data_IF_028876766847
#
_entry.id   IF_028876766847
#
_cell.length_a   1.000
_cell.length_b   1.000
_cell.length_c   1.000
_cell.angle_alpha   90.00
_cell.angle_beta   90.00
_cell.angle_gamma   90.00
#
_symmetry.space_group_name_H-M   'P 1'
#
loop_
_entity.id
_entity.type
_entity.pdbx_description
1 polymer ?
#
# COMPACT_ATOMS: atom_id res chain seq x y z
N UNK A 1 -6.84 -4.17 21.83
CA UNK A 1 -6.38 -2.87 22.22
C UNK A 1 -6.53 -2.00 21.21
N UNK A 2 -7.70 -1.31 20.56
CA UNK A 2 -7.48 -0.26 19.70
C UNK A 2 -7.02 0.79 19.71
N UNK A 3 -5.75 1.48 19.19
CA UNK A 3 -5.47 3.17 19.58
C UNK A 3 -6.74 4.05 19.45
N UNK A 4 -6.72 4.90 20.00
CA UNK A 4 -8.25 5.88 19.75
C UNK A 4 -6.88 7.08 18.69
N UNK A 5 -7.36 7.86 18.05
CA UNK A 5 -7.26 8.57 17.04
C UNK A 5 -6.47 9.68 17.63
N UNK A 6 -7.06 10.09 18.98
CA UNK A 6 -6.29 11.09 20.22
C UNK A 6 -5.34 10.71 20.21
N UNK A 7 -5.14 9.12 20.62
CA UNK A 7 -3.75 9.21 21.10
C UNK A 7 -2.95 8.94 19.80
N UNK A 8 -3.09 8.34 18.95
CA UNK A 8 -2.37 8.82 17.48
C UNK A 8 -1.97 9.97 17.17
N UNK A 9 -3.10 10.79 17.21
CA UNK A 9 -2.75 12.32 16.39
C UNK A 9 -1.67 12.89 17.88
N UNK A 10 -1.62 12.64 18.93
CA UNK A 10 -0.82 13.41 20.33
C UNK A 10 0.39 12.96 20.30
N UNK A 11 0.47 11.17 20.02
CA UNK A 11 1.71 11.12 19.41
C UNK A 11 2.78 12.12 18.62
N UNK A 12 2.04 11.75 17.45
CA UNK A 12 2.57 12.34 15.88
C UNK A 12 2.66 13.68 15.35
N UNK A 13 2.06 14.72 16.28
CA UNK A 13 1.92 16.14 15.90
C UNK A 13 2.31 16.61 17.15
N UNK A 14 2.64 16.11 18.36
CA UNK A 14 2.42 16.83 19.90
C UNK A 14 3.60 16.41 20.25
N UNK A 15 4.41 15.08 20.01
CA UNK A 15 5.87 14.31 20.66
C UNK A 15 6.71 14.72 19.92
N UNK A 16 8.22 15.07 20.03
CA UNK A 16 9.03 14.94 19.08
C UNK A 16 9.73 13.57 18.53
N UNK A 17 8.91 12.40 19.61
CA UNK A 17 9.71 10.88 19.24
C UNK A 17 8.54 10.52 17.73
N UNK A 18 7.56 10.97 17.91
CA UNK A 18 6.67 10.88 17.02
C UNK A 18 6.44 11.63 15.75
N UNK A 19 6.55 12.97 15.90
CA UNK A 19 7.33 13.70 14.29
C UNK A 19 8.24 12.89 13.92
N UNK A 20 9.68 12.77 14.59
CA UNK A 20 10.76 11.98 13.59
C UNK A 20 10.30 10.67 13.47
N UNK A 21 9.47 9.66 13.95
CA UNK A 21 9.05 8.83 13.55
C UNK A 21 8.19 8.79 11.88
N UNK A 22 7.58 9.49 12.26
CA UNK A 22 6.34 10.67 11.15
C UNK A 22 7.52 11.02 9.92
N UNK A 23 8.44 11.57 10.01
CA UNK A 23 9.49 11.66 9.25
C UNK A 23 10.33 10.99 8.62
N UNK A 24 10.67 9.79 9.75
CA UNK A 24 11.48 8.78 8.82
C UNK A 24 10.69 7.97 7.71
N UNK A 25 9.13 7.44 8.20
CA UNK A 25 8.62 6.84 7.68
C UNK A 25 7.94 7.48 6.26
N UNK A 26 7.73 8.53 6.28
CA UNK A 26 7.08 9.43 5.02
C UNK A 26 8.23 9.49 4.14
N UNK A 27 9.27 9.79 4.60
CA UNK A 27 10.85 10.26 3.59
C UNK A 27 10.72 8.69 2.78
N UNK A 28 10.65 7.75 3.76
CA UNK A 28 10.53 6.21 2.96
C UNK A 28 9.81 6.28 2.18
N UNK A 29 8.52 6.14 2.16
CA UNK A 29 7.51 5.83 1.36
C UNK A 29 7.50 7.63 0.39
N UNK A 30 8.35 8.24 0.15
CA UNK A 30 8.83 9.30 -1.05
C UNK A 30 9.66 9.00 -1.68
N UNK A 31 10.78 7.97 -1.23
CA UNK A 31 11.77 7.23 -1.93
C UNK A 31 10.88 6.04 -2.43
N UNK A 32 10.07 5.23 -2.19
CA UNK A 32 9.39 4.36 -2.85
C UNK A 32 8.08 4.73 -3.82
N UNK A 33 7.86 6.11 -3.84
CA UNK A 33 6.86 6.56 -4.48
C UNK A 33 6.92 7.91 -4.36
N UNK A 34 7.95 8.34 -5.62
CA UNK A 34 8.36 9.59 -5.55
C UNK A 34 6.90 10.88 -5.94
N UNK A 35 6.75 11.47 -5.23
CA UNK A 35 5.81 12.54 -5.04
C UNK A 35 6.09 13.62 -6.22
N UNK A 36 6.47 13.12 -7.41
CA UNK A 36 6.79 14.55 -8.52
C UNK A 36 5.53 14.33 -8.97
N UNK A 37 4.86 15.26 -9.84
CA UNK A 37 3.67 16.37 -10.42
C UNK A 37 3.29 15.55 -11.65
N UNK A 38 4.84 14.73 -12.07
CA UNK A 38 4.36 13.82 -13.56
C UNK A 38 4.09 12.42 -12.95
N UNK A 39 4.35 12.03 -11.81
CA UNK A 39 4.38 10.22 -11.39
C UNK A 39 3.33 10.85 -10.76
N UNK A 40 2.38 11.56 -10.06
CA UNK A 40 1.12 11.48 -9.03
C UNK A 40 0.07 11.72 -10.31
N UNK A 41 0.30 12.84 -10.99
CA UNK A 41 -1.15 13.93 -11.91
C UNK A 41 -2.06 12.64 -12.39
N UNK A 42 -2.67 12.49 -12.37
CA UNK A 42 -4.17 11.55 -12.81
C UNK A 42 -4.27 10.33 -11.60
N UNK A 43 -3.75 9.87 -10.48
CA UNK A 43 -4.23 9.31 -9.64
C UNK A 43 -4.80 9.41 -8.42
N UNK A 44 -5.64 8.66 -7.55
CA UNK A 44 -6.12 8.27 -6.91
C UNK A 44 -5.10 8.06 -5.37
N UNK A 45 -4.67 8.47 -4.44
CA UNK A 45 -3.89 8.26 -2.91
C UNK A 45 -4.87 8.07 -2.02
N UNK A 46 -4.99 6.74 -1.69
CA UNK A 46 -5.48 6.56 -0.37
C UNK A 46 -4.50 6.30 0.45
N UNK A 47 -5.46 6.54 2.18
CA UNK A 47 -4.35 6.32 3.48
C UNK A 47 -4.99 5.67 4.29
N UNK A 48 -5.06 4.13 4.91
CA UNK A 48 -5.60 3.77 5.68
C UNK A 48 -5.00 3.55 7.16
N UNK A 49 -6.17 3.65 8.20
CA UNK A 49 -6.10 3.51 9.37
C UNK A 49 -5.21 5.05 9.93
N UNK A 50 -4.46 5.35 10.16
CA UNK A 50 -3.70 6.49 10.69
C UNK A 50 -2.50 6.67 9.84
N UNK A 51 -2.71 6.55 8.69
CA UNK A 51 -1.86 7.19 6.89
C UNK A 51 -1.65 8.10 6.51
N UNK A 52 -2.67 8.96 7.53
CA UNK A 52 -2.88 10.70 6.40
C UNK A 52 -1.42 11.54 7.03
N UNK A 53 -0.85 11.25 8.12
CA UNK A 53 0.44 11.96 8.35
C UNK A 53 1.05 12.13 7.04
N UNK A 54 1.47 10.37 6.43
CA UNK A 54 2.42 10.40 5.67
C UNK A 54 1.94 10.63 4.17
N UNK A 55 0.05 11.00 4.20
CA UNK A 55 -0.10 11.51 2.61
C UNK A 55 -0.08 12.90 2.09
N UNK A 56 0.47 14.02 3.13
CA UNK A 56 0.83 15.20 2.92
C UNK A 56 1.88 15.16 1.63
N UNK A 57 2.82 14.41 0.95
CA UNK A 57 3.26 15.16 0.01
C UNK A 57 2.74 15.22 -1.53
N UNK A 58 1.68 14.55 -1.00
CA UNK A 58 0.48 13.91 -2.31
C UNK A 58 -0.48 15.35 -2.37
N UNK A 59 -0.59 15.78 -1.59
CA UNK A 59 -1.70 16.81 -1.51
C UNK A 59 -1.23 17.69 -2.56
N UNK A 60 -2.48 18.67 -3.63
CA UNK A 60 -2.35 19.08 -4.72
C UNK A 60 -1.38 18.72 -5.56
N UNK A 61 -0.87 17.31 -5.67
CA UNK A 61 0.04 16.93 -6.65
C UNK A 61 -0.89 15.32 -7.33
N UNK A 62 -1.80 14.82 -6.68
CA UNK A 62 -2.56 13.49 -6.90
C UNK A 62 -3.73 14.16 -7.54
N UNK A 63 -4.55 13.14 -8.48
CA UNK A 63 -5.85 13.62 -8.75
C UNK A 63 -6.83 13.78 -7.20
N UNK A 64 -6.86 12.69 -6.65
CA UNK A 64 -7.68 12.92 -5.26
C UNK A 64 -6.60 12.37 -4.50
N UNK A 65 -6.54 12.82 -2.78
CA UNK A 65 -6.25 12.16 -1.72
C UNK A 65 -7.49 12.01 -0.86
N UNK A 66 -7.55 10.76 -0.48
CA UNK A 66 -8.35 9.80 0.90
C UNK A 66 -7.74 9.50 2.01
N UNK A 67 -8.04 9.75 3.20
CA UNK A 67 -7.47 9.51 4.56
C UNK A 67 -8.76 8.52 4.83
N UNK A 68 -8.74 7.15 4.93
CA UNK A 68 -9.99 6.25 5.46
C UNK A 68 -9.27 5.83 6.82
N UNK A 69 -10.39 6.09 7.98
CA UNK A 69 -10.37 6.14 8.90
C UNK A 69 -11.42 5.12 9.59
N UNK A 70 -10.78 3.56 10.07
CA UNK A 70 -11.49 3.01 10.92
C UNK A 70 -12.36 3.39 12.02
N UNK A 71 -13.86 2.85 12.22
CA UNK A 71 -14.44 3.40 13.03
C UNK A 71 -14.15 3.03 14.47
N UNK A 72 -13.19 1.78 14.68
CA UNK A 72 -12.53 1.53 15.93
C UNK A 72 -11.65 2.26 16.51
N UNK A 73 -10.26 3.14 15.81
CA UNK A 73 -10.04 4.18 15.92
C UNK A 73 -10.81 5.82 16.33
N UNK A 74 -11.67 6.09 15.31
CA UNK A 74 -11.95 7.30 15.65
C UNK A 74 -11.92 8.08 14.14
N UNK A 75 -12.15 9.26 14.06
CA UNK A 75 -11.81 10.11 12.70
C UNK A 75 -11.68 11.86 13.25
N UNK A 76 -10.89 12.25 12.66
CA UNK A 76 -10.34 13.56 12.64
C UNK A 76 -10.09 14.32 11.23
N UNK A 77 -10.15 15.55 11.50
CA UNK A 77 -10.31 16.83 10.04
C UNK A 77 -9.04 16.38 9.74
N UNK A 78 -8.83 16.23 8.32
CA UNK A 78 -7.06 16.40 7.62
C UNK A 78 -7.61 16.79 6.51
N UNK A 79 -6.62 17.50 5.44
CA UNK A 79 -5.21 18.10 6.61
C UNK A 79 -5.77 19.38 7.47
N UNK A 80 -4.91 20.20 8.59
CA UNK A 80 -5.91 21.12 9.13
C UNK A 80 -5.60 22.43 8.24
N UNK A 81 -6.79 22.99 8.06
CA UNK A 81 -6.63 24.20 7.56
C UNK A 81 -7.06 24.35 6.29
N UNK A 82 -7.40 23.11 5.66
CA UNK A 82 -7.72 23.03 3.98
C UNK A 82 -9.34 22.06 4.31
N UNK A 83 -9.60 21.31 3.00
CA UNK A 83 -10.76 20.78 2.92
C UNK A 83 -10.30 19.56 3.49
N UNK A 84 -11.23 18.78 4.65
CA UNK A 84 -11.18 17.80 4.50
C UNK A 84 -11.31 16.43 3.70
N UNK A 85 -10.36 15.57 3.57
CA UNK A 85 -10.39 14.34 2.68
C UNK A 85 -10.61 13.13 3.90
N UNK A 86 -10.52 13.09 5.29
CA UNK A 86 -10.77 12.09 6.08
C UNK A 86 -11.92 11.71 5.62
N UNK A 87 -12.39 10.14 5.87
CA UNK A 87 -13.51 9.26 6.02
C UNK A 87 -13.40 8.50 6.95
N UNK A 88 -14.42 8.49 7.85
CA UNK A 88 -14.41 7.18 8.57
C UNK A 88 -15.37 6.24 7.86
N UNK A 89 -14.59 4.93 7.94
CA UNK A 89 -15.33 3.47 7.53
C UNK A 89 -15.17 2.30 8.16
N UNK A 90 -16.11 1.29 7.86
CA UNK A 90 -15.52 0.12 8.58
C UNK A 90 -14.47 -0.36 8.47
N UNK A 91 -14.40 -1.41 8.75
CA UNK A 91 -12.38 -2.22 8.79
C UNK A 91 -12.76 -2.61 7.29
N UNK A 92 -13.63 -3.89 6.84
CA UNK A 92 -13.91 -4.56 6.06
C UNK A 92 -14.55 -4.27 5.14
N UNK A 93 -15.21 -2.52 5.11
CA UNK A 93 -15.99 -2.37 3.93
C UNK A 93 -16.02 -0.88 3.99
N UNK A 94 -15.64 -0.92 3.09
CA UNK A 94 -15.02 0.91 2.55
C UNK A 94 -16.06 1.79 1.50
N UNK A 95 -16.70 3.04 1.60
CA UNK A 95 -17.32 3.65 1.08
C UNK A 95 -16.70 4.35 -0.36
N UNK A 96 -15.63 2.95 -0.70
CA UNK A 96 -14.81 3.28 -2.05
C UNK A 96 -15.43 2.29 -3.43
N UNK A 97 -15.70 2.67 -4.65
CA UNK A 97 -15.91 1.73 -5.53
C UNK A 97 -14.69 0.67 -6.17
N UNK A 98 -14.85 -0.67 -6.29
CA UNK A 98 -14.11 -1.78 -6.73
C UNK A 98 -12.91 -0.73 -8.04
N UNK A 99 -11.69 -1.09 -7.69
CA UNK A 99 -10.97 -0.65 -8.48
C UNK A 99 -10.17 0.70 -8.45
N UNK A 100 -10.78 1.43 -8.32
CA UNK A 100 -10.56 3.33 -7.58
C UNK A 100 -9.42 3.89 -7.22
N UNK A 101 -8.63 2.99 -6.14
CA UNK A 101 -7.52 3.36 -5.70
C UNK A 101 -6.20 3.15 -6.48
N UNK A 102 -5.16 3.90 -6.80
CA UNK A 102 -3.94 3.45 -7.61
C UNK A 102 -2.97 3.94 -6.66
N UNK A 103 -3.06 3.96 -5.60
CA UNK A 103 -1.65 3.77 -4.36
C UNK A 103 -2.66 3.71 -3.06
N UNK A 104 -1.98 2.64 -2.30
CA UNK A 104 -3.00 2.38 -1.19
C UNK A 104 -1.93 2.45 -0.21
N UNK A 105 -1.80 3.37 0.92
CA UNK A 105 -0.55 3.59 2.28
C UNK A 105 -1.63 3.08 3.67
N UNK A 106 -1.05 1.67 4.01
CA UNK A 106 -1.46 1.46 5.22
C UNK A 106 -0.88 1.59 6.15
N UNK A 107 -0.98 2.12 7.59
CA UNK A 107 -0.48 2.46 8.31
C UNK A 107 -1.26 2.66 10.00
N UNK A 108 -1.18 1.91 11.30
CA UNK A 108 -1.96 1.79 11.92
C UNK A 108 -3.23 1.04 11.89
N UNK A 109 -3.32 0.10 10.91
CA UNK A 109 -4.54 -0.89 10.36
C UNK A 109 -4.62 -2.20 10.94
N UNK A 110 -3.27 -2.88 9.72
CA UNK A 110 -3.22 -4.40 9.93
C UNK A 110 -2.79 -4.84 11.52
N UNK A 111 -1.97 -4.39 12.01
CA UNK A 111 -1.31 -5.02 12.71
C UNK A 111 -2.72 -4.84 14.00
N UNK A 112 -3.64 -4.03 14.31
CA UNK A 112 -4.89 -3.66 15.21
C UNK A 112 -6.22 -4.56 14.56
N UNK A 113 -6.02 -4.64 13.52
CA UNK A 113 -7.35 -5.40 12.63
C UNK A 113 -7.83 -6.69 12.92
N UNK A 114 -8.82 -6.77 13.69
CA UNK A 114 -9.62 -8.18 14.33
C UNK A 114 -9.25 -9.23 12.84
N UNK A 115 -9.67 -8.99 12.07
CA UNK A 115 -10.11 -9.69 10.55
C UNK A 115 -8.60 -9.08 9.63
N UNK A 116 -7.87 -9.30 9.36
CA UNK A 116 -6.51 -8.70 8.82
C UNK A 116 -6.42 -9.15 7.65
N UNK A 117 -7.04 -10.80 7.23
CA UNK A 117 -7.28 -11.26 5.95
C UNK A 117 -8.51 -10.61 5.27
N UNK A 118 -9.49 -10.41 5.67
CA UNK A 118 -10.78 -9.60 4.82
C UNK A 118 -10.51 -8.03 4.87
N UNK A 119 -9.63 -7.67 5.45
CA UNK A 119 -9.14 -6.01 5.51
C UNK A 119 -8.00 -6.18 4.21
N UNK A 120 -7.18 -6.95 3.77
CA UNK A 120 -6.23 -7.06 3.02
C UNK A 120 -7.05 -7.22 1.35
N UNK A 121 -8.34 -8.08 1.77
CA UNK A 121 -9.09 -8.14 0.54
C UNK A 121 -10.03 -6.86 0.20
N UNK A 122 -10.32 -6.20 1.24
CA UNK A 122 -10.79 -4.99 1.32
C UNK A 122 -9.75 -3.65 0.27
N UNK A 123 -8.51 -4.44 0.52
CA UNK A 123 -7.26 -3.06 0.43
C UNK A 123 -7.44 -3.57 -1.04
N UNK A 124 -7.82 -4.99 -1.35
CA UNK A 124 -7.36 -5.98 -2.99
C UNK A 124 -8.55 -5.15 -3.80
N UNK A 125 -9.88 -5.34 -2.98
CA UNK A 125 -11.03 -4.81 -4.27
C UNK A 125 -10.65 -3.37 -4.30
N UNK A 126 -10.27 -2.70 -3.45
CA UNK A 126 -10.26 -1.15 -3.95
C UNK A 126 -9.35 -0.52 -5.19
N UNK A 127 -8.54 -1.68 -4.96
CA UNK A 127 -7.29 -1.34 -5.90
C UNK A 127 -7.56 -1.37 -7.52
N UNK A 128 -7.53 -0.41 -8.09
CA UNK A 128 -7.15 -1.21 -9.85
C UNK A 128 -6.49 -1.43 -10.16
N UNK A 129 -6.47 -2.09 -11.48
CA UNK A 129 -5.80 -2.81 -12.14
C UNK A 129 -3.92 -2.65 -11.99
N UNK A 130 -3.20 -3.28 -11.40
CA UNK A 130 -1.96 -2.62 -11.85
C UNK A 130 -1.53 -1.37 -10.40
N UNK A 131 -2.94 -1.49 -9.23
CA UNK A 131 -2.81 -0.24 -8.34
C UNK A 131 -1.62 -1.23 -6.98
N UNK A 132 -1.31 0.05 -6.77
CA UNK A 132 -0.35 -0.46 -5.27
C UNK A 132 -0.34 -0.23 -4.02
N UNK A 133 -0.28 -1.21 -3.11
CA UNK A 133 -0.09 -0.89 -1.66
C UNK A 133 1.15 -1.01 -0.98
N UNK A 134 0.86 -0.39 0.15
CA UNK A 134 2.02 0.10 0.55
C UNK A 134 1.75 -0.28 2.08
N UNK A 135 1.93 -1.83 2.84
CA UNK A 135 1.75 -2.04 4.35
C UNK A 135 3.18 -1.59 5.04
N UNK A 136 2.18 -0.86 5.99
CA UNK A 136 3.89 -0.31 6.93
C UNK A 136 3.36 -1.11 8.63
N UNK A 137 3.67 -1.98 9.23
CA UNK A 137 3.75 -2.42 10.22
C UNK A 137 4.74 -2.72 11.23
N UNK A 138 4.35 -2.57 12.65
CA UNK A 138 5.93 -2.71 13.28
C UNK A 138 6.41 -4.23 13.08
N UNK A 139 7.74 -3.55 13.29
CA UNK A 139 8.81 -5.20 13.30
C UNK A 139 8.66 -6.00 14.42
N UNK A 140 7.94 -7.28 14.26
CA UNK A 140 8.38 -8.28 15.51
C UNK A 140 9.80 -8.46 15.98
N UNK A 141 10.50 -8.19 15.65
CA UNK A 141 11.84 -8.01 15.84
C UNK A 141 13.13 -6.87 16.25
N UNK A 142 11.89 -6.02 15.62
CA UNK A 142 13.13 -4.39 16.11
C UNK A 142 12.57 -4.09 17.74
N UNK A 143 13.06 -2.98 18.18
CA UNK A 143 13.14 -2.36 19.36
C UNK A 143 11.38 -1.42 19.59
N UNK A 144 10.96 -1.01 18.37
CA UNK A 144 9.50 -0.26 18.82
C UNK A 144 8.59 -1.37 19.38
N UNK A 145 8.15 -2.39 18.48
CA UNK A 145 7.23 -3.70 19.02
C UNK A 145 7.12 -3.95 20.31
N UNK A 146 8.12 -3.67 21.27
CA UNK A 146 8.10 -4.58 22.87
C UNK A 146 8.18 -3.08 23.74
N UNK A 147 7.59 -1.95 23.02
CA UNK A 147 7.40 -0.78 23.64
C UNK A 147 5.82 -0.10 23.58
N UNK A 148 4.99 -1.00 24.61
CA UNK A 148 3.66 0.18 24.96
C UNK A 148 3.68 1.41 25.25
N UNK A 149 4.44 2.09 25.09
CA UNK A 149 4.30 3.76 25.06
C UNK A 149 4.14 4.33 23.62
N UNK A 150 4.33 3.60 22.89
CA UNK A 150 4.27 4.02 21.55
C UNK A 150 3.13 3.41 20.43
N UNK A 151 2.83 3.87 19.81
CA UNK A 151 1.64 3.19 18.88
C UNK A 151 2.27 2.06 18.01
N UNK A 152 3.77 1.76 17.83
CA UNK A 152 4.22 0.99 17.34
C UNK A 152 4.02 -0.56 18.10
N UNK A 153 4.04 -0.30 19.77
CA UNK A 153 4.04 -1.47 20.72
C UNK A 153 2.84 -2.11 20.65
N UNK A 154 1.39 -1.56 20.10
CA UNK A 154 0.37 -2.08 20.22
C UNK A 154 0.00 -2.88 18.71
N UNK A 155 -0.91 -3.85 18.90
CA UNK A 155 -1.58 -4.63 17.80
C UNK A 155 -0.42 -5.80 17.95
N UNK A 156 -0.19 -6.43 16.82
CA UNK A 156 0.61 -8.06 16.66
C UNK A 156 1.60 -7.39 15.40
N UNK A 157 2.61 -7.63 15.93
CA UNK A 157 3.81 -6.79 14.92
C UNK A 157 3.95 -8.08 13.95
N UNK A 158 4.47 -8.03 12.66
CA UNK A 158 4.96 -8.92 12.10
C UNK A 158 6.28 -8.98 11.80
N UNK A 159 6.73 -10.18 11.38
CA UNK A 159 8.26 -10.49 10.03
C UNK A 159 7.59 -9.85 9.02
N UNK A 160 8.47 -9.55 8.05
CA UNK A 160 8.96 -9.95 6.45
C UNK A 160 8.26 -10.57 5.95
N UNK A 161 8.38 -12.17 6.29
CA UNK A 161 8.16 -13.76 5.80
C UNK A 161 6.24 -13.60 5.73
N UNK A 162 6.10 -13.31 7.13
CA UNK A 162 4.61 -13.15 7.84
C UNK A 162 4.47 -12.63 7.20
N UNK A 163 4.34 -10.97 6.69
CA UNK A 163 3.67 -10.21 5.87
C UNK A 163 3.09 -9.91 4.02
N UNK A 164 4.36 -11.19 3.92
CA UNK A 164 4.25 -11.44 2.36
C UNK A 164 3.44 -12.65 2.24
N UNK A 165 3.71 -13.54 2.84
CA UNK A 165 2.91 -14.74 3.11
C UNK A 165 1.65 -14.50 3.11
N UNK A 166 0.98 -13.71 4.34
CA UNK A 166 -0.34 -13.02 4.15
C UNK A 166 -1.27 -12.36 2.81
N UNK A 167 0.12 -11.34 2.25
CA UNK A 167 0.00 -10.64 0.87
C UNK A 167 -0.26 -11.47 -0.32
N UNK A 168 0.33 -12.63 -0.04
CA UNK A 168 0.14 -13.48 -0.83
C UNK A 168 -0.95 -14.22 -1.35
N UNK A 169 -1.66 -14.88 0.01
CA UNK A 169 -2.67 -15.56 0.61
C UNK A 169 -4.23 -14.84 -0.43
N UNK A 170 -4.00 -13.50 -0.41
CA UNK A 170 -5.02 -12.39 -0.41
C UNK A 170 -5.18 -12.20 -2.04
N UNK A 171 -3.39 -12.40 -3.11
CA UNK A 171 -3.66 -12.35 -4.42
C UNK A 171 -2.89 -11.17 -5.05
N UNK A 172 -2.29 -10.67 -3.71
CA UNK A 172 -1.57 -9.73 -3.79
C UNK A 172 0.15 -10.43 -3.99
N UNK A 173 1.11 -9.40 -5.78
CA UNK A 173 2.32 -9.69 -5.55
C UNK A 173 3.39 -8.75 -5.05
N UNK A 174 4.04 -9.37 -4.03
CA UNK A 174 5.20 -8.27 -3.62
C UNK A 174 6.11 -7.63 -4.26
N UNK A 175 6.10 -6.80 -4.01
CA UNK A 175 7.29 -6.41 -5.11
C UNK A 175 8.73 -6.02 -4.51
N UNK A 176 8.52 -4.47 -3.48
CA UNK A 176 9.10 -3.76 -2.55
C UNK A 176 9.03 -4.17 -1.63
N UNK A 177 10.64 -4.47 -0.62
CA UNK A 177 10.73 -4.34 0.60
C UNK A 177 11.55 -3.09 0.95
N UNK A 178 11.31 -2.16 2.34
CA UNK A 178 11.70 -1.46 3.06
C UNK A 178 11.80 -1.94 4.09
N UNK A 179 12.16 -0.93 5.18
CA UNK A 179 12.18 -0.32 6.53
C UNK A 179 12.76 1.31 7.34
N UNK A 180 12.21 1.23 7.99
CA UNK A 180 12.39 2.37 8.88
C UNK A 180 12.46 2.32 10.24
N UNK A 181 12.60 3.68 10.65
CA UNK A 181 12.64 3.48 12.42
C UNK A 181 14.11 3.43 13.46
N UNK A 182 15.19 3.21 12.81
CA UNK A 182 16.44 2.47 13.23
C UNK A 182 16.98 3.24 14.57
N UNK A 183 16.10 4.49 14.67
CA UNK A 183 16.31 4.81 16.23
C UNK A 183 15.73 4.45 17.10
N UNK A 184 16.05 3.62 18.60
CA UNK A 184 15.38 3.78 19.93
C UNK A 184 14.00 4.49 19.97
N UNK A 185 13.72 3.96 20.16
CA UNK A 185 12.26 4.31 20.81
C UNK A 185 12.23 5.29 22.11
N UNK A 186 13.18 6.29 21.95
CA UNK A 186 13.54 7.18 23.03
C UNK A 186 13.40 8.76 23.43
N UNK A 187 12.73 9.19 24.10
CA UNK A 187 12.63 10.74 23.93
C UNK A 187 13.73 11.47 24.50
N UNK A 188 15.07 10.90 24.46
CA UNK A 188 16.44 11.78 24.88
C UNK A 188 17.03 12.13 23.35
N UNK A 189 16.82 13.68 23.68
CA UNK A 189 17.75 14.42 22.28
C UNK A 189 18.66 14.00 21.56
N UNK A 190 19.50 12.82 22.05
CA UNK A 190 20.83 12.26 21.44
C UNK A 190 19.61 12.13 20.21
N UNK A 191 19.27 10.53 20.38
CA UNK A 191 18.76 10.00 19.51
C UNK A 191 17.66 10.34 18.59
N UNK A 192 16.81 11.95 18.83
CA UNK A 192 16.17 12.78 17.86
C UNK A 192 17.12 13.39 16.97
N UNK A 193 18.37 13.86 17.51
CA UNK A 193 19.31 14.75 16.59
C UNK A 193 20.11 13.76 15.96
N UNK A 194 20.20 13.00 16.12
CA UNK A 194 21.16 11.77 15.53
C UNK A 194 20.47 11.01 14.61
N UNK A 195 18.67 11.17 14.24
CA UNK A 195 18.29 10.34 13.92
C UNK A 195 18.11 9.61 12.04
N UNK A 196 18.57 10.71 11.18
CA UNK A 196 19.29 10.65 9.87
C UNK A 196 19.81 9.81 9.86
N UNK A 197 21.30 10.13 10.88
CA UNK A 197 22.44 9.47 10.62
C UNK A 197 22.07 7.54 10.91
N UNK A 198 21.27 7.63 12.19
CA UNK A 198 20.80 6.29 12.17
C UNK A 198 20.03 5.51 11.07
N UNK A 199 18.97 6.34 10.43
CA UNK A 199 18.69 5.52 9.55
C UNK A 199 19.31 5.30 8.29
N UNK A 200 20.43 5.95 7.84
CA UNK A 200 21.14 6.02 6.74
C UNK A 200 21.94 4.72 6.65
N UNK A 201 22.54 4.56 8.23
CA UNK A 201 23.36 3.56 8.68
C UNK A 201 22.64 2.16 9.02
N UNK A 202 21.06 2.04 9.25
CA UNK A 202 20.64 0.74 9.58
C UNK A 202 19.82 0.42 8.63
N UNK A 203 19.56 1.25 7.20
CA UNK A 203 19.35 0.96 6.29
C UNK A 203 20.68 0.42 5.43
N UNK A 204 21.78 0.76 5.57
CA UNK A 204 23.02 -0.03 5.07
C UNK A 204 23.48 -0.92 5.18
N UNK A 205 23.14 -1.18 7.12
CA UNK A 205 24.43 -2.30 7.51
C UNK A 205 23.25 -2.90 8.84
N UNK A 206 21.99 -2.97 9.30
CA UNK A 206 21.38 -4.17 9.85
C UNK A 206 20.22 -4.32 9.12
N UNK A 207 19.82 -3.93 7.92
CA UNK A 207 18.92 -4.92 7.01
C UNK A 207 17.42 -4.61 7.93
N UNK A 208 16.69 -5.43 7.80
CA UNK A 208 15.13 -5.50 8.72
C UNK A 208 15.45 -5.67 10.37
N UNK A 209 16.79 -6.31 10.83
CA UNK A 209 16.58 -6.85 12.02
C UNK A 209 16.38 -5.52 13.02
N UNK A 210 17.09 -4.31 13.22
CA UNK A 210 16.84 -3.71 13.69
C UNK A 210 15.55 -2.28 13.39
N UNK A 211 15.09 -2.57 12.36
CA UNK A 211 14.02 -1.35 12.33
C UNK A 211 12.98 -1.66 13.30
N UNK A 212 12.17 -0.23 13.69
CA UNK A 212 10.89 -0.43 14.05
C UNK A 212 9.82 -0.94 13.08
N UNK A 213 9.61 -0.30 11.72
CA UNK A 213 8.80 -1.24 10.77
C UNK A 213 9.44 -1.52 10.08
N UNK A 214 9.00 -2.41 9.13
CA UNK A 214 8.83 -3.33 7.95
C UNK A 214 7.63 -2.54 7.29
N UNK A 215 8.25 -2.74 5.71
CA UNK A 215 7.01 -2.28 4.96
C UNK A 215 7.60 -3.07 3.63
N UNK A 216 6.37 -3.13 3.05
CA UNK A 216 5.97 -4.10 2.05
C UNK A 216 4.84 -3.42 0.94
N UNK A 217 5.59 -3.29 -0.15
CA UNK A 217 5.12 -2.77 -1.49
C UNK A 217 4.22 -3.84 -2.34
N UNK A 218 3.18 -3.87 -2.15
CA UNK A 218 2.38 -5.07 -3.14
C UNK A 218 1.73 -4.36 -4.38
N UNK A 219 1.73 -5.53 -5.77
CA UNK A 219 0.83 -5.27 -6.37
C UNK A 219 -0.67 -5.93 -6.42
N UNK A 220 -1.17 -5.43 -7.30
CA UNK A 220 -2.70 -5.84 -7.69
C UNK A 220 -2.57 -6.42 -9.25
N UNK A 221 -2.11 -7.83 -9.39
CA UNK A 221 -2.21 -8.47 -10.06
C UNK A 221 -3.22 -8.90 -11.06
N UNK A 222 -3.39 -8.61 -11.55
CA UNK A 222 -4.91 -8.90 -12.46
C UNK A 222 -4.07 -9.95 -13.95
N UNK A 223 -4.50 -10.98 -13.70
CA UNK A 223 -4.13 -11.81 -14.22
C UNK A 223 -4.93 -11.69 -15.53
N UNK A 224 -4.97 -10.92 -16.85
CA UNK A 224 -5.38 -10.98 -18.08
C UNK A 224 -5.09 -12.50 -18.61
N UNK A 225 -7.11 -13.32 -18.48
CA UNK A 225 -7.09 -14.21 -18.70
C UNK A 225 -6.80 -13.73 -20.67
N UNK A 226 -5.74 -14.65 -20.86
CA UNK A 226 -5.70 -14.49 -22.51
C UNK A 226 -6.83 -15.43 -23.10
N UNK A 227 -8.01 -14.58 -23.66
CA UNK A 227 -8.94 -15.63 -24.04
C UNK A 227 -7.98 -15.44 -25.32
N UNK A 228 -8.08 -16.99 -25.59
CA UNK A 228 -7.36 -17.72 -26.73
C UNK A 228 -8.21 -17.51 -27.94
N UNK A 229 -8.15 -16.28 -28.18
CA UNK A 229 -9.29 -15.75 -29.37
C UNK A 229 -9.17 -16.71 -30.41
N UNK A 230 -10.66 -16.69 -30.48
CA UNK A 230 -11.40 -17.52 -31.73
C UNK A 230 -10.57 -17.10 -33.00
N UNK A 231 -9.67 -16.63 -33.43
CA UNK A 231 -8.56 -16.26 -34.35
C UNK A 231 -8.12 -17.16 -34.95
N UNK A 232 -7.41 -18.36 -34.32
CA UNK A 232 -6.56 -19.32 -34.67
C UNK A 232 -7.35 -20.37 -35.70
N UNK A 233 -8.92 -20.28 -36.04
CA UNK A 233 -9.53 -21.45 -36.72
C UNK A 233 -9.79 -21.08 -38.03
N UNK A 234 -9.12 -20.13 -38.77
CA UNK A 234 -9.48 -20.06 -40.09
C UNK A 234 -8.22 -19.50 -40.51
N UNK A 235 -7.35 -20.39 -40.72
CA UNK A 235 -6.26 -20.78 -41.97
C UNK A 235 -6.28 -22.13 -42.21
N UNK A 236 -7.55 -22.07 -43.03
CA UNK A 236 -7.10 -22.95 -44.27
C UNK A 236 -7.75 -22.53 -45.25
N UNK A 237 -7.23 -22.05 -46.19
CA UNK A 237 -7.64 -21.99 -48.05
C UNK A 237 -8.16 -22.74 -48.28
N UNK A 238 -10.02 -22.63 -48.61
CA UNK A 238 -10.84 -23.40 -49.19
C UNK A 238 -9.86 -24.00 -50.74
N UNK A 239 -8.88 -25.13 -50.84
CA UNK A 239 -8.93 -25.61 -51.79
C UNK A 239 -9.79 -25.57 -53.25
N UNK A 240 -9.96 -25.11 -53.80
CA UNK A 240 -10.61 -24.90 -55.60
C UNK A 240 -10.51 -26.24 -55.75
N UNK A 241 -11.27 -26.96 -55.99
CA UNK A 241 -11.79 -28.43 -56.51
C UNK A 241 -11.09 -28.01 -57.85
N UNK A 242 -9.92 -28.37 -58.12
CA UNK A 242 -9.53 -28.23 -59.59
C UNK A 242 -10.58 -29.82 -60.48
N UNK A 243 -11.38 -29.85 -60.81
CA UNK A 243 -11.77 -30.91 -61.82
C UNK A 243 -13.28 -30.72 -62.45
N UNK A 244 -13.65 -29.51 -63.29
CA UNK A 244 -15.21 -29.77 -63.35
C UNK A 244 -14.75 -29.83 -64.66
N UNK A 245 -15.31 -30.67 -65.54
CA UNK A 245 -15.17 -31.54 -66.97
C UNK A 245 -15.30 -30.30 -68.16
N UNK A 246 -14.41 -30.15 -68.86
CA UNK A 246 -15.03 -29.19 -70.08
C UNK A 246 -16.30 -29.84 -70.94
N UNK A 247 -16.80 -28.84 -71.15
CA UNK A 247 -18.13 -29.34 -72.22
C UNK A 247 -17.57 -29.52 -73.39
N UNK A 248 -18.29 -30.97 -74.11
CA UNK A 248 -17.75 -31.34 -75.77
C UNK A 248 -18.52 -30.71 -76.31
N UNK A 249 -18.03 -29.37 -77.56
CA UNK A 249 -18.49 -28.69 -77.91
C UNK A 249 -18.92 -29.86 -79.51
N UNK A 250 -20.29 -30.86 -80.16
CA UNK A 250 -20.38 -31.52 -80.75
C UNK A 250 -20.30 -30.46 -82.10
N UNK A 251 -19.90 -30.99 -83.26
CA UNK A 251 -19.68 -30.25 -84.61
C UNK A 251 -20.65 -31.42 -85.15
N UNK A 252 -21.72 -30.17 -85.83
CA UNK A 252 -22.64 -30.86 -87.17
C UNK A 252 -22.36 -29.42 -87.59
#
# INVERSE_FOLDING_TARGET
MHLDVLDLRDFYYRTQLGRTAQKAIRDKVVELWPDTQSGMAGLTVAGYGFAVPLLRPYLGRARRVIGLMPAQQGVMPWPAGEPNVSVLCAETSWPIETGMIDRLVVLHGLEVSDDPDALMEECWRTLGPGGRALFIVPNRVGLWAPRETTPFGFGRPYTMGQLEAQARRVGFAPERQAAALYIPPSQRRFWLRSSEMWERLGTRAAGYLAAGVVMLEVIKQVHSVRRSGLGAAVRKPLSILEGAPKPVVGRM
#
